data_IF_984460991389
#
_entry.id   IF_984460991389
#
_cell.length_a   1.000
_cell.length_b   1.000
_cell.length_c   1.000
_cell.angle_alpha   90.00
_cell.angle_beta   90.00
_cell.angle_gamma   90.00
#
_symmetry.space_group_name_H-M   'P 1'
#
loop_
_entity.id
_entity.type
_entity.pdbx_description
1 polymer ?
#
# COMPACT_ATOMS: atom_id res chain seq x y z
N UNK A 1 47.33 38.56 35.34
CA UNK A 1 45.97 38.70 34.50
C UNK A 1 46.07 37.77 33.44
N UNK A 2 44.93 36.68 33.66
CA UNK A 2 44.64 35.52 32.58
C UNK A 2 43.26 36.09 31.82
N UNK A 3 43.30 36.16 30.65
CA UNK A 3 42.45 36.61 29.70
C UNK A 3 41.84 35.00 29.92
N UNK A 4 40.37 34.83 30.13
CA UNK A 4 39.48 33.73 29.55
C UNK A 4 38.48 34.06 28.66
N UNK A 5 39.04 33.59 27.63
CA UNK A 5 38.12 33.64 25.83
C UNK A 5 37.14 32.69 26.28
N UNK A 6 35.74 33.24 26.84
CA UNK A 6 34.97 32.29 26.22
C UNK A 6 34.41 31.98 24.88
N UNK A 7 34.27 30.75 24.78
CA UNK A 7 33.86 30.62 23.60
C UNK A 7 32.31 30.80 23.31
N UNK A 8 31.30 31.34 23.27
CA UNK A 8 30.12 30.92 22.70
C UNK A 8 29.93 30.60 21.81
N UNK A 9 29.43 28.77 21.50
CA UNK A 9 29.13 28.00 20.80
C UNK A 9 26.93 28.38 20.82
N UNK A 10 27.30 29.09 19.19
CA UNK A 10 25.78 29.43 18.56
C UNK A 10 25.31 27.59 18.26
N UNK A 11 24.40 27.40 19.18
CA UNK A 11 23.44 26.47 18.85
C UNK A 11 22.75 26.70 17.37
N UNK A 12 22.88 26.24 16.10
CA UNK A 12 21.72 26.52 15.38
C UNK A 12 20.44 25.89 15.39
N UNK A 13 19.61 26.04 16.30
CA UNK A 13 18.40 25.38 16.13
C UNK A 13 17.67 25.29 14.71
N UNK A 14 18.09 24.66 13.33
CA UNK A 14 17.26 24.66 12.42
C UNK A 14 15.91 24.46 12.56
N UNK A 15 15.35 25.26 12.11
CA UNK A 15 13.61 25.21 12.30
C UNK A 15 13.49 23.78 11.33
N UNK A 16 13.48 22.25 11.67
CA UNK A 16 12.92 21.34 11.02
C UNK A 16 11.32 21.88 10.74
N UNK A 17 10.98 23.01 9.08
CA UNK A 17 10.03 22.72 9.20
C UNK A 17 9.13 21.70 8.51
N UNK A 18 7.68 21.61 9.08
CA UNK A 18 6.83 19.78 8.92
C UNK A 18 6.91 19.91 7.47
N UNK A 19 7.62 18.11 7.13
CA UNK A 19 7.54 18.05 5.95
C UNK A 19 6.47 17.66 4.97
N UNK A 20 5.89 17.99 4.09
CA UNK A 20 4.62 18.00 3.48
C UNK A 20 4.94 17.26 2.89
N UNK A 21 3.18 16.45 2.67
CA UNK A 21 2.95 15.74 1.36
C UNK A 21 2.45 16.77 0.20
N UNK A 22 2.56 16.45 -0.90
CA UNK A 22 2.06 17.84 -1.94
C UNK A 22 0.88 16.31 -2.98
N UNK A 23 -0.34 16.43 -2.66
CA UNK A 23 -1.39 15.23 -3.32
C UNK A 23 -1.00 16.08 -5.10
N UNK A 24 -0.92 14.59 -6.06
CA UNK A 24 -1.13 15.07 -7.64
C UNK A 24 -1.83 13.92 -8.31
N UNK A 25 -2.65 14.48 -8.36
CA UNK A 25 -3.17 13.28 -9.75
C UNK A 25 -2.52 12.84 -11.09
N UNK A 26 -2.60 11.56 -10.59
CA UNK A 26 -1.44 11.06 -11.90
C UNK A 26 -3.22 9.93 -12.97
N UNK A 27 -3.16 10.26 -14.07
CA UNK A 27 -4.09 9.27 -15.12
C UNK A 27 -2.82 8.91 -16.20
N UNK A 28 -2.80 7.34 -16.24
CA UNK A 28 -2.42 7.11 -17.43
C UNK A 28 -3.22 6.31 -18.24
N UNK A 29 -3.58 6.48 -19.63
CA UNK A 29 -3.74 5.87 -20.81
C UNK A 29 -3.32 4.40 -20.62
N UNK A 30 -3.79 3.50 -20.47
CA UNK A 30 -3.50 1.86 -20.66
C UNK A 30 -3.36 1.10 -21.70
N UNK A 31 -3.31 2.18 -22.84
CA UNK A 31 -3.70 1.56 -24.28
C UNK A 31 -4.54 0.45 -25.07
N UNK A 32 -5.54 0.46 -24.26
CA UNK A 32 -6.68 -0.15 -24.39
C UNK A 32 -8.29 1.01 -24.26
N UNK A 33 -9.33 0.58 -25.21
CA UNK A 33 -10.78 1.26 -25.32
C UNK A 33 -11.62 0.01 -24.14
N UNK A 34 -12.46 0.82 -23.71
CA UNK A 34 -14.01 0.07 -23.35
C UNK A 34 -14.86 0.76 -23.97
N UNK A 35 -16.41 0.42 -23.89
CA UNK A 35 -17.74 0.70 -24.25
C UNK A 35 -18.29 -0.27 -25.37
N UNK A 36 -19.49 -0.50 -25.09
CA UNK A 36 -20.00 -0.93 -26.11
C UNK A 36 -20.92 -0.42 -27.47
N UNK A 37 -21.07 0.95 -27.01
CA UNK A 37 -21.59 1.71 -28.54
C UNK A 37 -20.56 3.04 -28.30
N UNK A 38 -19.99 3.03 -27.79
CA UNK A 38 -19.02 4.35 -27.77
C UNK A 38 -17.93 3.87 -27.26
N UNK A 39 -16.68 4.07 -27.65
CA UNK A 39 -15.48 3.75 -27.43
C UNK A 39 -14.76 4.96 -26.39
N UNK A 40 -13.89 4.42 -25.75
CA UNK A 40 -13.71 4.87 -24.99
C UNK A 40 -12.13 4.78 -24.37
N UNK A 41 -11.08 5.58 -24.33
CA UNK A 41 -9.61 5.02 -23.60
C UNK A 41 -10.41 4.99 -21.82
N UNK A 42 -9.05 3.97 -21.43
CA UNK A 42 -9.34 3.24 -20.42
C UNK A 42 -7.77 3.70 -19.54
N UNK A 43 -8.57 4.00 -18.37
CA UNK A 43 -7.37 5.16 -17.74
C UNK A 43 -7.45 4.36 -16.05
N UNK A 44 -6.05 4.14 -16.26
CA UNK A 44 -5.80 4.02 -14.96
C UNK A 44 -5.66 5.33 -13.95
N UNK A 45 -5.85 5.53 -12.89
CA UNK A 45 -5.84 7.07 -11.57
C UNK A 45 -5.01 6.45 -10.44
N UNK A 46 -4.36 7.45 -10.63
CA UNK A 46 -3.42 7.25 -8.60
C UNK A 46 -3.13 8.45 -8.31
N UNK A 47 -3.20 9.11 -7.02
CA UNK A 47 -3.00 10.05 -5.96
C UNK A 47 -1.42 10.11 -5.91
N UNK A 48 -0.18 10.44 -6.56
CA UNK A 48 0.67 10.57 -5.73
C UNK A 48 0.79 11.69 -4.63
N UNK A 49 1.24 10.93 -3.46
CA UNK A 49 1.65 11.85 -2.13
C UNK A 49 3.16 12.58 -2.49
N UNK A 50 3.65 13.71 -2.89
CA UNK A 50 4.90 13.46 -2.86
C UNK A 50 5.66 14.50 -1.74
N UNK A 51 6.72 13.91 -1.44
CA UNK A 51 7.35 14.46 -0.08
C UNK A 51 8.03 15.86 -0.51
N UNK A 52 8.36 17.08 0.17
CA UNK A 52 8.67 18.45 -0.12
C UNK A 52 10.17 18.09 0.30
N UNK A 53 11.04 16.74 0.35
CA UNK A 53 12.66 16.87 0.27
C UNK A 53 12.17 15.42 -1.11
N UNK A 54 13.30 15.80 -1.87
CA UNK A 54 13.42 15.12 -2.78
C UNK A 54 13.67 13.56 -2.60
N UNK A 55 12.97 12.54 -3.14
CA UNK A 55 12.51 11.05 -3.14
C UNK A 55 13.27 10.77 -4.89
N UNK A 56 13.22 9.24 -4.71
CA UNK A 56 13.42 8.35 -5.73
C UNK A 56 12.82 7.30 -5.32
N UNK A 57 11.67 7.09 -4.47
CA UNK A 57 11.34 5.68 -4.06
C UNK A 57 9.73 6.50 -3.52
N UNK A 58 9.04 5.19 -3.96
CA UNK A 58 7.77 5.41 -3.97
C UNK A 58 7.00 4.09 -3.35
N UNK A 59 6.16 4.29 -2.85
CA UNK A 59 5.06 2.87 -2.28
C UNK A 59 3.74 3.13 -2.77
N UNK A 60 3.23 1.99 -3.87
CA UNK A 60 2.13 1.87 -4.45
C UNK A 60 0.70 1.01 -3.53
N UNK A 61 0.22 2.39 -3.23
CA UNK A 61 -0.63 1.76 -2.12
C UNK A 61 -2.53 0.68 -2.68
N UNK A 62 -2.53 0.08 -2.21
CA UNK A 62 -3.84 -0.79 -2.63
C UNK A 62 -4.65 -1.00 -1.25
N UNK A 63 -5.79 -0.31 -1.31
CA UNK A 63 -6.68 -0.02 -0.44
C UNK A 63 -7.66 -1.75 -0.24
N UNK A 64 -7.90 -1.58 0.95
CA UNK A 64 -9.26 -3.08 1.31
C UNK A 64 -10.37 -3.22 0.77
N UNK A 65 -11.34 -3.19 1.28
CA UNK A 65 -12.56 -3.87 0.78
C UNK A 65 -13.42 -2.27 -0.06
N UNK A 66 -13.54 -2.63 -0.89
CA UNK A 66 -13.74 -2.63 -1.94
C UNK A 66 -12.79 -2.89 -2.96
N UNK A 67 -11.57 -2.22 -2.47
CA UNK A 67 -10.65 -2.31 -3.52
C UNK A 67 -10.22 -1.09 -4.49
N UNK A 68 -11.60 -0.16 -4.31
CA UNK A 68 -12.08 0.77 -5.31
C UNK A 68 -11.59 2.68 -4.51
N UNK A 69 -10.72 3.14 -5.11
CA UNK A 69 -10.44 4.32 -4.40
C UNK A 69 -11.38 5.39 -5.16
N UNK A 70 -11.91 5.60 -6.43
CA UNK A 70 -13.02 6.18 -6.60
C UNK A 70 -12.23 7.58 -6.76
N UNK A 71 -11.14 7.23 -7.84
CA UNK A 71 -10.46 9.07 -7.52
C UNK A 71 -11.06 9.44 -8.43
N UNK A 72 -11.63 10.90 -8.52
CA UNK A 72 -11.54 11.74 -8.99
C UNK A 72 -10.78 13.61 -8.74
N UNK A 73 -10.42 13.27 -8.33
CA UNK A 73 -9.23 14.94 -7.33
C UNK A 73 -8.26 14.13 -6.80
N UNK A 74 -7.15 14.71 -6.57
CA UNK A 74 -6.43 14.61 -5.83
C UNK A 74 -6.14 14.56 -4.28
N UNK A 75 -7.54 15.09 -3.66
CA UNK A 75 -7.81 14.96 -2.99
C UNK A 75 -8.37 13.71 -2.02
N UNK A 76 -8.76 12.62 -3.22
CA UNK A 76 -9.77 11.61 -2.45
C UNK A 76 -8.56 10.51 -2.04
N UNK A 77 -7.44 11.17 -1.78
CA UNK A 77 -6.32 10.16 -0.90
C UNK A 77 -6.84 9.84 0.13
N UNK A 78 -7.17 11.20 1.00
CA UNK A 78 -7.89 11.21 2.41
C UNK A 78 -8.48 10.04 2.96
N UNK A 79 -9.17 9.34 2.39
CA UNK A 79 -9.68 8.16 2.62
C UNK A 79 -9.36 6.61 2.37
N UNK A 80 -7.97 6.64 1.37
CA UNK A 80 -7.79 5.70 0.86
C UNK A 80 -6.80 4.68 0.82
N UNK A 81 -5.78 5.75 2.32
CA UNK A 81 -4.62 4.83 3.13
C UNK A 81 -4.69 3.76 4.22
N UNK A 82 -6.29 3.70 4.11
CA UNK A 82 -6.24 2.72 5.79
C UNK A 82 -5.56 3.12 7.12
N UNK A 83 -4.82 2.49 7.40
CA UNK A 83 -4.31 2.91 8.58
C UNK A 83 -2.96 3.78 8.68
N UNK A 84 -2.74 3.57 7.39
CA UNK A 84 -1.52 4.78 7.44
C UNK A 84 -1.75 6.11 6.71
N UNK A 85 -3.07 6.61 6.70
CA UNK A 85 -3.90 7.86 6.49
C UNK A 85 -2.89 8.58 7.32
N UNK A 86 -3.31 8.77 8.77
CA UNK A 86 -2.95 9.77 9.68
C UNK A 86 -1.42 9.47 10.44
N UNK A 87 -0.64 8.81 9.35
CA UNK A 87 1.21 8.31 9.47
C UNK A 87 1.29 8.71 8.29
N UNK A 88 0.98 9.66 7.51
CA UNK A 88 1.67 9.96 6.02
C UNK A 88 2.88 11.21 6.54
N UNK A 89 2.73 12.00 7.45
CA UNK A 89 4.19 12.61 7.75
C UNK A 89 5.41 11.92 8.14
N UNK A 90 5.11 10.51 8.80
CA UNK A 90 6.24 9.72 8.62
C UNK A 90 7.19 9.28 7.32
N UNK A 91 6.28 9.11 6.07
CA UNK A 91 6.89 8.63 5.12
C UNK A 91 7.34 9.76 4.28
N UNK A 92 6.99 11.52 4.72
CA UNK A 92 7.40 12.54 4.13
C UNK A 92 8.48 12.76 4.61
N UNK A 93 8.82 12.50 6.01
CA UNK A 93 9.92 12.51 6.89
C UNK A 93 11.32 11.41 6.16
N UNK A 94 10.76 10.31 5.68
CA UNK A 94 11.20 9.44 5.60
C UNK A 94 12.26 9.30 3.84
N UNK A 95 11.51 10.80 3.33
CA UNK A 95 11.46 10.59 1.72
C UNK A 95 10.87 9.53 0.99
N UNK A 96 9.50 8.99 1.00
CA UNK A 96 9.23 8.11 0.72
C UNK A 96 8.21 8.62 0.06
N UNK A 97 7.94 8.59 -1.24
CA UNK A 97 6.43 8.78 -2.30
C UNK A 97 5.72 7.68 -1.62
N UNK A 98 4.18 8.38 -1.45
CA UNK A 98 2.67 7.87 -1.26
C UNK A 98 2.04 7.32 -2.42
N UNK A 99 1.56 6.08 -3.50
CA UNK A 99 0.93 6.58 -4.56
C UNK A 99 -0.54 5.33 -3.77
N UNK A 100 -1.42 6.53 -4.19
CA UNK A 100 -2.90 5.30 -3.71
C UNK A 100 -3.45 4.85 -4.93
N UNK A 101 -3.53 3.70 -5.29
CA UNK A 101 -3.77 3.60 -6.69
C UNK A 101 -5.46 2.84 -6.65
N UNK A 102 -5.99 3.17 -7.95
CA UNK A 102 -7.34 3.29 -8.41
C UNK A 102 -7.47 1.87 -9.51
N UNK A 103 -9.04 1.39 -9.31
CA UNK A 103 -9.11 0.53 -10.44
C UNK A 103 -8.99 1.37 -11.44
N UNK A 104 -8.71 0.42 -12.76
CA UNK A 104 -8.71 1.20 -14.58
C UNK A 104 -10.03 1.38 -14.33
N UNK A 105 -10.63 2.46 -15.67
CA UNK A 105 -11.86 2.63 -15.86
C UNK A 105 -12.74 1.46 -16.15
N UNK A 106 -12.16 0.63 -16.57
CA UNK A 106 -13.04 -0.40 -17.29
C UNK A 106 -13.57 -1.34 -16.32
N UNK A 107 -13.10 -1.32 -15.10
CA UNK A 107 -12.72 -2.82 -14.25
C UNK A 107 -13.55 -1.49 -12.87
N UNK A 108 -13.75 -0.59 -12.90
CA UNK A 108 -15.07 0.37 -11.63
C UNK A 108 -16.27 0.31 -12.57
N UNK A 109 -16.59 -1.07 -12.19
CA UNK A 109 -18.11 -1.16 -13.13
C UNK A 109 -19.32 -1.49 -11.64
N UNK A 110 -20.33 -0.86 -12.06
CA UNK A 110 -21.57 -0.94 -11.29
C UNK A 110 -22.24 -2.53 -11.40
N UNK A 111 -21.84 -2.75 -10.37
CA UNK A 111 -22.66 -4.32 -10.58
C UNK A 111 -24.13 -4.13 -10.49
N UNK A 112 -25.20 -5.06 -11.10
CA UNK A 112 -26.07 -5.54 -11.22
C UNK A 112 -26.63 -6.01 -10.08
N UNK A 113 -28.26 -4.59 -9.28
CA UNK A 113 -28.64 -5.08 -8.47
C UNK A 113 -28.05 -4.29 -7.20
N UNK A 114 -27.29 -3.17 -7.18
CA UNK A 114 -27.04 -2.40 -6.15
C UNK A 114 -25.43 -2.90 -5.09
N UNK A 115 -25.21 -4.00 -5.42
CA UNK A 115 -23.52 -4.67 -5.11
C UNK A 115 -22.75 -3.83 -5.04
N UNK A 116 -22.02 -3.50 -3.82
CA UNK A 116 -20.65 -2.83 -3.80
C UNK A 116 -19.66 -3.44 -4.97
N UNK A 117 -19.64 -2.41 -5.55
CA UNK A 117 -18.39 -2.24 -6.34
C UNK A 117 -17.36 -3.12 -5.61
N UNK A 118 -16.28 -3.98 -6.20
CA UNK A 118 -15.19 -4.16 -5.92
C UNK A 118 -14.20 -4.09 -7.51
N UNK A 119 -13.25 -4.04 -7.15
CA UNK A 119 -11.82 -4.13 -8.11
C UNK A 119 -11.62 -5.63 -8.31
N UNK A 120 -12.32 -6.33 -9.47
CA UNK A 120 -12.36 -7.56 -9.88
C UNK A 120 -11.42 -8.07 -9.60
N UNK A 121 -11.43 -9.69 -8.80
CA UNK A 121 -9.81 -10.58 -8.34
C UNK A 121 -9.27 -10.91 -9.87
N UNK A 122 -9.95 -10.77 -10.86
CA UNK A 122 -9.51 -11.59 -11.75
C UNK A 122 -9.03 -10.55 -12.62
N UNK A 123 -8.51 -9.42 -12.76
CA UNK A 123 -8.19 -8.63 -13.09
C UNK A 123 -7.03 -8.09 -12.22
N UNK A 124 -7.20 -8.18 -10.88
CA UNK A 124 -5.89 -7.94 -9.91
C UNK A 124 -4.87 -8.94 -9.49
N UNK A 125 -5.45 -10.32 -10.20
CA UNK A 125 -4.61 -11.22 -10.54
C UNK A 125 -3.70 -11.67 -11.89
N UNK A 126 -4.41 -10.80 -12.91
CA UNK A 126 -3.80 -11.03 -14.07
C UNK A 126 -2.44 -10.26 -14.64
N UNK A 127 -1.95 -10.55 -15.90
CA UNK A 127 -0.56 -10.43 -15.99
C UNK A 127 -1.10 -8.43 -16.55
N UNK A 128 -2.37 -8.17 -16.48
CA UNK A 128 -2.93 -7.38 -17.38
C UNK A 128 -3.29 -6.06 -16.19
N UNK A 129 -3.14 -6.52 -15.23
CA UNK A 129 -2.82 -5.51 -14.04
C UNK A 129 -1.43 -5.11 -13.83
N UNK A 130 -0.34 -5.91 -14.15
CA UNK A 130 0.76 -5.91 -13.82
C UNK A 130 1.32 -4.48 -15.41
N UNK A 131 0.59 -4.95 -16.08
CA UNK A 131 0.83 -4.11 -17.38
C UNK A 131 0.39 -2.66 -17.34
N UNK A 132 -0.82 -2.88 -16.74
CA UNK A 132 -1.49 -0.96 -16.22
C UNK A 132 -0.80 -0.25 -15.12
N UNK A 133 -0.21 -0.99 -14.67
CA UNK A 133 0.79 -1.05 -13.35
C UNK A 133 2.23 -0.54 -13.49
N UNK A 134 2.27 -0.79 -14.66
CA UNK A 134 3.30 -0.63 -15.21
C UNK A 134 4.01 0.91 -15.91
N UNK A 135 2.38 1.20 -16.75
CA UNK A 135 2.60 2.80 -17.17
C UNK A 135 2.25 3.71 -15.93
N UNK A 136 2.15 3.49 -14.94
CA UNK A 136 2.02 4.14 -13.27
C UNK A 136 3.49 4.48 -13.54
N UNK A 137 4.44 3.29 -13.05
CA UNK A 137 5.78 3.28 -12.78
C UNK A 137 6.54 3.84 -13.72
N UNK A 138 6.29 3.93 -15.04
CA UNK A 138 6.66 4.88 -16.09
C UNK A 138 6.69 6.30 -15.86
N UNK A 139 5.39 6.56 -15.63
CA UNK A 139 5.21 8.30 -15.01
C UNK A 139 5.64 8.32 -13.98
N UNK A 140 5.76 7.60 -13.47
CA UNK A 140 6.38 7.77 -11.91
C UNK A 140 7.54 8.47 -12.19
N UNK A 141 8.47 7.04 -12.97
CA UNK A 141 10.33 7.32 -13.30
C UNK A 141 10.37 8.28 -13.72
N UNK A 142 9.73 8.46 -14.94
CA UNK A 142 9.95 10.01 -16.22
C UNK A 142 9.38 11.10 -15.59
N UNK A 143 8.44 11.69 -15.22
CA UNK A 143 8.21 12.64 -14.97
C UNK A 143 8.47 13.33 -13.52
N UNK A 144 8.45 12.05 -12.33
CA UNK A 144 9.10 12.47 -10.61
C UNK A 144 10.67 12.41 -10.22
N UNK A 145 11.13 11.19 -11.48
CA UNK A 145 12.25 10.55 -10.79
C UNK A 145 12.54 9.30 -9.96
N UNK A 146 11.08 8.72 -9.76
CA UNK A 146 11.02 7.95 -8.78
C UNK A 146 11.42 6.66 -9.58
N UNK A 147 12.21 5.90 -8.83
CA UNK A 147 12.99 4.91 -9.61
C UNK A 147 12.63 3.58 -8.62
N UNK A 148 12.79 3.97 -7.75
CA UNK A 148 12.52 2.22 -6.79
C UNK A 148 10.87 2.67 -6.03
N UNK A 149 10.28 1.45 -6.62
CA UNK A 149 8.97 1.19 -6.49
C UNK A 149 8.72 0.03 -5.96
N UNK A 150 7.73 0.23 -4.69
CA UNK A 150 7.59 -0.85 -3.55
C UNK A 150 5.89 -0.92 -3.79
N UNK A 151 5.38 -2.27 -3.72
CA UNK A 151 3.81 -2.53 -3.53
C UNK A 151 3.48 -2.84 -2.43
N UNK A 152 2.33 -2.40 -2.13
CA UNK A 152 1.66 -2.69 -0.71
C UNK A 152 0.03 -2.77 -0.75
N UNK A 153 -0.08 -3.55 -0.15
CA UNK A 153 -1.85 -3.90 0.18
C UNK A 153 -2.28 -4.15 1.32
N UNK A 154 -3.61 -3.46 1.48
CA UNK A 154 -3.79 -4.42 2.78
C UNK A 154 -5.17 -5.02 2.75
N UNK A 155 -5.49 -6.21 3.83
CA UNK A 155 -6.77 -6.91 3.51
C UNK A 155 -6.69 -7.10 1.73
N UNK A 156 -7.98 -6.66 1.58
CA UNK A 156 -8.21 -7.31 0.36
C UNK A 156 -7.69 -6.76 -0.89
N UNK A 157 -6.58 -5.61 -0.77
CA UNK A 157 -5.85 -5.30 -1.35
C UNK A 157 -4.83 -5.52 -1.43
N UNK A 158 -4.23 -6.61 -0.67
CA UNK A 158 -3.02 -8.31 -0.57
C UNK A 158 -3.23 -8.56 -2.06
N UNK A 159 -4.55 -8.98 -2.56
CA UNK A 159 -4.15 -9.41 -3.74
C UNK A 159 -3.60 -8.88 -4.93
N UNK A 160 -3.97 -7.41 -5.10
CA UNK A 160 -3.39 -6.65 -5.90
C UNK A 160 -1.76 -6.90 -5.60
N UNK A 161 -1.09 -6.63 -4.29
CA UNK A 161 -0.09 -6.61 -3.96
C UNK A 161 0.71 -8.03 -4.31
N UNK A 162 0.22 -9.10 -3.97
CA UNK A 162 0.92 -10.23 -4.15
C UNK A 162 1.10 -11.01 -5.39
N UNK A 163 -0.19 -10.69 -6.24
CA UNK A 163 -0.17 -10.88 -8.08
C UNK A 163 0.81 -9.46 -8.46
N UNK A 164 1.13 -8.50 -8.40
CA UNK A 164 1.89 -7.51 -8.84
C UNK A 164 3.54 -8.05 -8.28
N UNK A 165 3.28 -8.40 -7.06
CA UNK A 165 4.84 -8.77 -6.99
C UNK A 165 5.54 -10.24 -7.65
N UNK A 166 4.49 -11.10 -8.20
CA UNK A 166 4.64 -11.87 -9.29
C UNK A 166 4.58 -11.62 -10.42
N UNK A 167 4.04 -10.87 -10.69
CA UNK A 167 4.06 -10.38 -12.47
C UNK A 167 4.98 -9.25 -12.47
N UNK A 168 5.23 -8.13 -12.36
CA UNK A 168 6.71 -7.71 -12.48
C UNK A 168 7.61 -7.80 -11.55
N UNK A 169 7.93 -8.96 -10.77
CA UNK A 169 9.15 -9.54 -10.18
C UNK A 169 10.43 -8.49 -9.63
N UNK A 170 11.07 -8.89 -10.49
CA UNK A 170 12.62 -7.44 -10.33
C UNK A 170 12.18 -6.17 -10.99
N UNK A 171 11.25 -6.01 -11.46
CA UNK A 171 10.62 -4.61 -11.75
C UNK A 171 10.63 -3.68 -10.71
N UNK A 172 10.46 -4.27 -9.34
CA UNK A 172 9.73 -3.46 -7.95
C UNK A 172 10.72 -4.22 -6.83
N UNK A 173 11.35 -2.81 -5.84
CA UNK A 173 12.23 -3.05 -5.12
C UNK A 173 11.60 -4.26 -4.11
N UNK A 174 10.19 -4.17 -3.86
CA UNK A 174 9.66 -5.20 -2.77
C UNK A 174 8.13 -5.37 -3.04
N UNK A 175 7.76 -5.80 -1.86
CA UNK A 175 6.27 -6.18 -1.74
C UNK A 175 5.56 -6.04 -0.22
N UNK A 176 4.71 -5.62 0.06
CA UNK A 176 4.31 -5.49 1.78
C UNK A 176 2.68 -6.13 1.44
N UNK A 177 2.76 -6.96 2.81
CA UNK A 177 1.36 -7.43 2.59
C UNK A 177 0.85 -7.20 3.82
N UNK A 178 -0.28 -6.27 4.36
CA UNK A 178 -0.53 -6.18 5.43
C UNK A 178 -2.17 -6.80 5.65
N UNK A 179 -2.18 -7.62 7.06
CA UNK A 179 -3.82 -8.18 7.16
C UNK A 179 -3.51 -9.33 5.73
N UNK A 180 -3.33 -9.97 5.58
CA UNK A 180 -2.73 -10.42 4.09
C UNK A 180 -4.65 -11.66 4.12
N UNK A 181 -4.71 -11.11 3.12
CA UNK A 181 -5.71 -12.26 2.18
C UNK A 181 -5.80 -13.51 1.77
N UNK A 182 -5.96 -14.65 2.55
CA UNK A 182 -5.44 -16.60 2.44
C UNK A 182 -7.02 -17.03 2.68
N UNK A 183 -8.13 -16.01 2.96
CA UNK A 183 -9.11 -17.26 3.20
C UNK A 183 -10.12 -16.09 1.70
N UNK A 184 -10.44 -17.08 0.92
CA UNK A 184 -11.60 -16.35 -0.21
C UNK A 184 -13.06 -15.56 0.09
N UNK A 185 -13.29 -14.71 -0.17
CA UNK A 185 -14.63 -13.91 0.73
C UNK A 185 -15.43 -14.48 -0.49
N UNK A 186 -17.00 -15.15 0.82
CA UNK A 186 -17.98 -15.99 0.35
C UNK A 186 -18.79 -14.71 -1.00
N UNK A 187 -18.85 -13.28 -1.00
CA UNK A 187 -19.17 -12.61 -1.90
C UNK A 187 -18.68 -12.91 -3.36
N UNK A 188 -17.70 -13.50 -3.44
CA UNK A 188 -16.69 -13.24 -4.85
C UNK A 188 -17.07 -14.85 -5.33
N UNK A 189 -17.05 -15.16 -6.57
CA UNK A 189 -17.02 -16.09 -7.36
C UNK A 189 -15.81 -16.80 -8.11
N UNK A 190 -14.19 -15.76 -8.11
CA UNK A 190 -13.16 -16.09 -8.37
C UNK A 190 -11.94 -15.73 -7.32
N UNK A 191 -12.35 -15.80 -6.53
CA UNK A 191 -11.37 -16.17 -5.42
C UNK A 191 -10.54 -17.37 -5.20
N UNK A 192 -10.83 -18.12 -5.61
CA UNK A 192 -10.42 -19.62 -4.66
C UNK A 192 -8.72 -19.43 -5.40
N UNK A 193 -8.17 -19.43 -6.77
CA UNK A 193 -7.38 -19.41 -7.69
C UNK A 193 -6.45 -17.85 -7.58
N UNK A 194 -6.91 -16.47 -6.82
CA UNK A 194 -6.66 -15.65 -6.81
C UNK A 194 -5.79 -15.48 -5.48
N UNK A 195 -6.58 -15.93 -4.42
CA UNK A 195 -6.34 -15.75 -2.69
C UNK A 195 -5.83 -17.27 -2.36
N UNK A 196 -6.39 -18.70 -2.52
CA UNK A 196 -6.18 -19.68 -1.54
C UNK A 196 -5.13 -20.26 -2.29
N UNK A 197 -4.95 -20.58 -3.35
CA UNK A 197 -3.62 -20.87 -4.33
C UNK A 197 -2.74 -19.99 -4.47
N UNK A 198 -2.24 -18.73 -4.17
CA UNK A 198 -1.48 -18.12 -3.98
C UNK A 198 0.02 -18.83 -3.69
N UNK A 199 0.97 -18.83 -4.07
CA UNK A 199 2.39 -19.37 -3.90
C UNK A 199 3.09 -18.56 -3.79
N UNK A 200 3.69 -18.05 -2.06
CA UNK A 200 4.39 -17.09 -1.33
C UNK A 200 5.62 -17.07 -1.89
N UNK A 201 6.38 -18.54 -1.92
CA UNK A 201 7.86 -19.20 -2.49
C UNK A 201 8.24 -18.63 -4.05
N UNK A 202 7.01 -18.41 -4.66
CA UNK A 202 7.67 -18.15 -6.47
C UNK A 202 7.80 -16.71 -6.63
N UNK A 203 7.66 -15.89 -5.25
CA UNK A 203 8.06 -14.19 -5.37
C UNK A 203 9.47 -14.39 -5.44
N UNK A 204 10.08 -13.17 -6.57
CA UNK A 204 11.57 -12.92 -6.82
C UNK A 204 11.77 -11.57 -6.12
N UNK A 205 10.83 -10.70 -5.93
CA UNK A 205 11.02 -9.58 -4.87
C UNK A 205 10.91 -9.43 -3.34
N UNK A 206 11.97 -9.46 -2.77
CA UNK A 206 11.72 -8.88 -1.26
C UNK A 206 10.07 -8.72 -0.85
N UNK A 207 10.09 -9.62 0.34
CA UNK A 207 8.46 -9.35 0.77
C UNK A 207 8.56 -9.01 2.72
N UNK A 208 7.59 -8.18 2.62
CA UNK A 208 7.22 -8.03 4.37
C UNK A 208 5.64 -8.39 4.42
N UNK A 209 5.35 -9.16 5.10
CA UNK A 209 4.25 -9.26 5.70
C UNK A 209 3.79 -8.60 7.36
N UNK A 210 2.99 -7.57 7.56
CA UNK A 210 2.75 -7.40 8.92
C UNK A 210 1.00 -7.52 8.82
N UNK A 211 0.93 -7.87 10.20
CA UNK A 211 -0.45 -8.87 10.56
C UNK A 211 -0.73 -8.81 12.38
N UNK A 212 -1.61 -8.49 12.70
CA UNK A 212 -1.63 -8.08 13.94
C UNK A 212 -2.17 -9.90 14.35
N UNK A 213 -1.45 -10.26 15.33
CA UNK A 213 -1.70 -11.55 15.93
C UNK A 213 -2.67 -11.67 16.79
N UNK A 214 -3.73 -10.84 17.20
CA UNK A 214 -4.82 -11.30 17.17
C UNK A 214 -6.15 -11.02 16.43
N UNK A 215 -5.72 -10.44 14.70
CA UNK A 215 -6.94 -10.13 13.68
C UNK A 215 -7.84 -11.60 13.81
N UNK A 216 -8.97 -10.53 14.00
CA UNK A 216 -10.49 -11.76 13.86
C UNK A 216 -10.88 -11.75 12.80
N UNK A 217 -10.69 -11.00 11.62
CA UNK A 217 -11.02 -11.35 10.15
C UNK A 217 -11.20 -12.50 9.48
N UNK A 218 -11.96 -12.99 9.62
CA UNK A 218 -12.16 -14.15 9.07
C UNK A 218 -11.52 -14.80 7.34
N UNK A 219 -10.97 -13.94 6.91
CA UNK A 219 -10.60 -13.68 5.02
C UNK A 219 -9.17 -13.79 5.70
N UNK A 220 -8.63 -13.33 6.89
CA UNK A 220 -7.08 -12.76 6.97
C UNK A 220 -6.59 -13.85 8.54
N UNK A 221 -6.60 -14.48 8.51
CA UNK A 221 -6.23 -15.35 9.49
C UNK A 221 -4.86 -15.61 9.77
N UNK A 222 -4.53 -15.15 10.69
CA UNK A 222 -2.68 -14.88 11.05
C UNK A 222 -1.86 -16.72 10.99
N UNK A 223 -2.86 -16.72 11.67
CA UNK A 223 -2.02 -18.98 11.53
C UNK A 223 -1.76 -18.93 10.06
N UNK A 224 -2.42 -18.55 8.97
CA UNK A 224 -1.98 -18.90 7.90
C UNK A 224 -0.58 -18.12 7.31
N UNK A 225 -0.85 -16.77 7.77
CA UNK A 225 -0.02 -16.23 7.33
C UNK A 225 1.59 -16.17 8.06
N UNK A 226 1.56 -16.61 9.44
CA UNK A 226 2.31 -17.45 10.05
C UNK A 226 3.15 -18.48 9.22
N UNK A 227 2.43 -19.44 8.72
CA UNK A 227 2.92 -20.54 8.11
C UNK A 227 3.38 -20.43 7.51
N UNK A 228 3.46 -19.52 6.15
CA UNK A 228 4.16 -19.49 4.84
C UNK A 228 5.62 -17.92 5.09
N UNK A 229 5.26 -17.34 5.70
CA UNK A 229 5.74 -16.02 6.44
C UNK A 229 7.63 -16.26 6.38
N UNK A 230 7.42 -17.47 6.97
CA UNK A 230 9.14 -17.36 8.30
C UNK A 230 9.88 -16.16 8.69
N UNK A 231 10.75 -15.48 8.46
CA UNK A 231 11.54 -14.86 9.32
C UNK A 231 10.92 -13.12 8.42
N UNK A 232 10.28 -13.10 7.54
CA UNK A 232 9.46 -11.91 6.73
C UNK A 232 8.17 -11.47 7.17
N UNK A 233 7.76 -11.93 8.93
CA UNK A 233 6.64 -11.23 9.40
C UNK A 233 7.12 -10.36 10.32
N UNK A 234 6.47 -9.26 10.40
CA UNK A 234 6.53 -8.77 11.65
C UNK A 234 4.78 -8.59 12.62
N UNK A 235 5.20 -9.56 13.49
CA UNK A 235 3.58 -9.59 14.04
C UNK A 235 3.10 -8.74 15.15
N UNK A 236 2.21 -8.11 14.95
CA UNK A 236 1.18 -6.80 16.33
C UNK A 236 0.93 -7.37 17.12
N UNK A 237 1.29 -6.59 17.83
CA UNK A 237 0.86 -7.25 19.37
C UNK A 237 -0.15 -5.88 20.14
N UNK A 238 -0.99 -6.55 21.17
CA UNK A 238 -1.93 -4.97 21.68
C UNK A 238 -2.65 -4.15 20.56
N UNK A 239 -3.09 -3.27 21.41
CA UNK A 239 -4.01 -2.44 21.11
C UNK A 239 -5.35 -2.30 21.34
N UNK A 240 -6.17 -1.90 20.30
CA UNK A 240 -7.91 -2.24 20.92
C UNK A 240 -8.21 -1.84 19.37
N UNK A 241 -9.56 -2.54 19.21
CA UNK A 241 -10.27 -2.48 18.08
C UNK A 241 -11.73 -1.87 18.09
N UNK A 242 -12.41 -1.40 17.54
CA UNK A 242 -13.61 -1.01 17.49
C UNK A 242 -14.32 -1.18 16.39
N UNK A 243 -15.71 -1.17 16.34
CA UNK A 243 -16.52 -1.59 14.85
C UNK A 243 -16.24 -3.15 14.65
N UNK A 244 -16.58 -2.87 12.96
CA UNK A 244 -16.09 -4.20 12.72
C UNK A 244 -14.65 -4.93 12.76
N UNK A 245 -15.03 -6.09 13.14
CA UNK A 245 -14.04 -6.74 12.91
C UNK A 245 -12.72 -7.24 11.59
N UNK A 246 -13.19 -6.78 10.48
CA UNK A 246 -12.47 -6.64 9.01
C UNK A 246 -12.48 -5.19 8.56
N UNK A 247 -12.50 -4.26 10.06
CA UNK A 247 -12.97 -2.58 9.69
C UNK A 247 -11.73 -2.20 9.55
N UNK A 248 -11.55 -0.89 9.33
CA UNK A 248 -10.13 -0.21 9.32
C UNK A 248 -10.06 0.90 10.83
N UNK A 249 -10.84 0.69 12.06
CA UNK A 249 -10.68 0.56 13.28
C UNK A 249 -10.60 -0.21 14.43
N UNK A 250 -10.40 -1.59 13.61
CA UNK A 250 -10.28 -2.43 14.45
C UNK A 250 -8.40 -2.86 13.85
N UNK A 251 -8.42 -4.22 15.19
CA UNK A 251 -7.10 -5.22 15.22
C UNK A 251 -6.35 -5.53 13.70
N UNK A 252 -7.41 -5.93 12.89
CA UNK A 252 -7.46 -5.99 11.76
C UNK A 252 -6.70 -5.03 10.24
N UNK A 253 -6.64 -3.49 11.01
CA UNK A 253 -6.10 -2.35 10.33
C UNK A 253 -4.80 -1.78 11.56
N UNK A 254 -4.65 -2.62 12.34
CA UNK A 254 -3.41 -1.99 13.62
C UNK A 254 -4.20 -1.50 14.42
N UNK A 255 -5.33 -1.65 15.19
CA UNK A 255 -6.00 -0.30 15.76
C UNK A 255 -5.17 -0.20 17.63
N UNK A 256 -4.45 1.00 17.46
CA UNK A 256 -3.99 1.29 18.28
C UNK A 256 -2.34 1.16 18.04
N UNK A 257 -1.95 0.21 16.96
CA UNK A 257 -0.49 0.11 16.70
C UNK A 257 -0.19 0.88 15.23
N UNK A 258 -1.06 1.66 14.54
CA UNK A 258 -0.53 1.98 13.43
C UNK A 258 0.92 3.09 13.10
N UNK A 259 0.57 4.01 13.96
CA UNK A 259 2.46 4.46 14.34
C UNK A 259 3.16 3.85 14.16
N UNK A 260 2.82 2.39 14.93
CA UNK A 260 4.64 1.51 14.90
C UNK A 260 4.30 0.75 14.28
N UNK A 261 3.33 0.11 13.41
CA UNK A 261 3.51 -0.62 12.30
C UNK A 261 3.76 0.28 11.05
N UNK A 262 3.62 1.74 10.73
CA UNK A 262 3.88 2.46 9.93
C UNK A 262 5.56 2.30 9.97
N UNK A 263 6.11 2.76 10.89
CA UNK A 263 7.42 3.58 11.14
C UNK A 263 8.40 1.38 11.35
N UNK A 264 7.67 -0.01 11.17
CA UNK A 264 8.42 -0.67 10.93
C UNK A 264 8.30 -0.84 9.77
N UNK A 265 7.35 -0.63 8.90
CA UNK A 265 7.31 -0.94 7.01
C UNK A 265 8.27 0.10 6.66
N UNK A 266 7.98 1.60 7.34
CA UNK A 266 9.15 2.52 6.47
C UNK A 266 10.57 2.07 6.99
N UNK A 267 10.81 1.24 8.40
CA UNK A 267 12.54 0.82 8.15
C UNK A 267 12.53 -0.30 7.82
N UNK A 268 11.75 -1.29 7.55
CA UNK A 268 11.56 -2.13 6.28
C UNK A 268 12.25 -1.74 4.39
N UNK A 269 11.14 -0.60 4.39
CA UNK A 269 11.84 -0.05 2.72
C UNK A 269 13.38 0.32 2.85
N UNK A 270 13.12 1.01 3.92
CA UNK A 270 14.72 1.84 4.08
C UNK A 270 16.10 0.91 4.51
N UNK A 271 15.82 -0.18 5.16
CA UNK A 271 16.98 -1.69 5.45
C UNK A 271 17.04 -2.93 5.31
N UNK A 272 15.55 -2.67 4.86
CA UNK A 272 15.76 -4.83 4.86
C UNK A 272 15.64 -5.13 6.27
N UNK A 273 15.46 -4.47 7.27
CA UNK A 273 15.35 -5.01 8.86
C UNK A 273 14.02 -5.23 8.92
N UNK A 274 13.75 -6.70 9.15
CA UNK A 274 12.26 -6.94 9.83
C UNK A 274 12.40 -6.88 12.08
N UNK A 275 11.54 -6.01 12.00
CA UNK A 275 10.92 -6.18 13.38
C UNK A 275 10.38 -7.28 13.93
N UNK A 276 10.41 -8.30 14.08
CA UNK A 276 9.83 -9.37 14.24
C UNK A 276 8.22 -9.39 14.73
N UNK A 277 8.48 -8.01 16.11
CA UNK A 277 7.24 -8.22 16.76
C UNK A 277 7.26 -6.72 17.13
N UNK A 278 5.79 -6.10 17.01
CA UNK A 278 5.36 -4.55 17.94
C UNK A 278 4.58 -4.51 18.70
N UNK A 279 4.82 -4.41 20.01
CA UNK A 279 3.95 -4.34 20.91
C UNK A 279 4.47 -5.40 22.09
N UNK A 280 3.38 -5.51 22.78
CA UNK A 280 3.36 -6.26 24.01
C UNK A 280 2.20 -7.56 23.99
#
# INVERSE_FOLDING_TARGET
MKWLLGICALVWFGNLAAQTMTPILIEADVGRESGIFSKSPVVQRAILLKPSIPTNTALLFYRGWSGIANIKTENDWKRNLNYLQNNIELFAQAGIALVVMDCPSDENRVAPGNKPLACNDDYRSSARHADDVRKIISLLRDGYGIHNVYVMGHSYGTISSKWLAKNLGNEIQGSIHSASMTVANKYSRSYGSSVESFDMTSLKAPVLNIHHGDDQCENTPYATVVAYSKNNLITVKGGEGTGDICGGTHLHSMGGREEASTKAIIQWIKTRQVQATIGE
#
